data_IF_923079649862
#
_entry.id   IF_923079649862
#
_cell.length_a   1.000
_cell.length_b   1.000
_cell.length_c   1.000
_cell.angle_alpha   90.00
_cell.angle_beta   90.00
_cell.angle_gamma   90.00
#
_symmetry.space_group_name_H-M   'P 1'
#
loop_
_entity.id
_entity.type
_entity.pdbx_description
1 polymer ?
#
# COMPACT_ATOMS: atom_id res chain seq x y z
N UNK A 1 22.52 -16.85 8.60
CA UNK A 1 22.53 -16.35 10.24
C UNK A 1 22.92 -14.55 10.50
N UNK A 2 23.61 -13.74 9.61
CA UNK A 2 24.06 -12.45 9.43
C UNK A 2 22.74 -11.74 8.78
N UNK A 3 22.11 -12.42 7.81
CA UNK A 3 20.85 -11.91 7.03
C UNK A 3 19.39 -11.72 8.36
N UNK A 4 19.41 -12.90 8.98
CA UNK A 4 18.26 -12.70 9.96
C UNK A 4 18.46 -11.57 10.66
N UNK A 5 19.60 -11.28 11.95
CA UNK A 5 19.24 -10.36 12.12
C UNK A 5 19.71 -8.84 12.06
N UNK A 6 20.05 -8.82 10.53
CA UNK A 6 19.89 -7.62 9.76
C UNK A 6 17.80 -6.95 9.48
N UNK A 7 17.16 -8.40 9.33
CA UNK A 7 16.05 -8.60 8.72
C UNK A 7 15.51 -7.90 10.07
N UNK A 8 15.58 -8.19 10.97
CA UNK A 8 15.22 -7.59 12.71
C UNK A 8 15.57 -6.34 12.84
N UNK A 9 17.05 -6.17 12.79
CA UNK A 9 17.26 -4.55 13.20
C UNK A 9 16.85 -3.62 12.26
N UNK A 10 16.46 -4.11 10.71
CA UNK A 10 15.68 -3.19 9.85
C UNK A 10 14.01 -2.80 10.58
N UNK A 11 13.06 -4.35 10.96
CA UNK A 11 11.88 -4.54 11.54
C UNK A 11 11.64 -3.22 12.42
N UNK A 12 13.00 -3.82 13.66
CA UNK A 12 12.77 -2.67 14.44
C UNK A 12 13.07 -1.30 14.18
N UNK A 13 13.98 -0.94 13.15
CA UNK A 13 13.45 0.76 12.79
C UNK A 13 12.42 1.30 12.01
N UNK A 14 12.19 0.30 11.48
CA UNK A 14 10.92 0.70 10.58
C UNK A 14 9.61 0.95 11.82
N UNK A 15 9.49 -0.16 12.61
CA UNK A 15 8.50 0.20 13.58
C UNK A 15 8.63 1.68 14.64
N UNK A 16 9.80 1.60 14.48
CA UNK A 16 10.37 3.16 15.84
C UNK A 16 9.87 4.07 14.68
N UNK A 17 10.24 4.43 13.26
CA UNK A 17 9.81 5.40 12.38
C UNK A 17 7.94 5.07 12.31
N UNK A 18 7.69 4.31 12.75
CA UNK A 18 6.16 3.88 12.47
C UNK A 18 5.64 4.96 13.14
N UNK A 19 5.78 4.44 14.86
CA UNK A 19 5.08 4.99 16.18
C UNK A 19 5.53 6.72 15.75
N UNK A 20 6.53 7.28 15.44
CA UNK A 20 6.65 8.61 15.36
C UNK A 20 6.25 9.76 14.36
N UNK A 21 5.83 8.66 13.17
CA UNK A 21 4.79 8.89 12.36
C UNK A 21 3.23 8.91 12.50
N UNK A 22 3.07 8.22 13.02
CA UNK A 22 1.42 7.80 13.84
C UNK A 22 1.74 9.15 15.09
N UNK A 23 1.86 9.62 15.81
CA UNK A 23 1.90 10.25 16.78
C UNK A 23 1.99 11.42 16.03
N UNK A 24 2.63 12.45 14.97
CA UNK A 24 2.46 13.45 14.22
C UNK A 24 1.56 13.35 13.15
N UNK A 25 0.17 12.34 13.36
CA UNK A 25 -0.81 12.56 11.66
C UNK A 25 0.26 12.49 10.61
N UNK A 26 1.65 12.13 10.43
CA UNK A 26 2.14 12.37 9.14
C UNK A 26 1.52 11.01 7.79
N UNK A 27 0.79 11.02 7.77
CA UNK A 27 0.02 9.78 6.72
C UNK A 27 0.89 9.54 5.23
N UNK A 28 1.63 10.39 4.63
CA UNK A 28 2.67 10.42 4.39
C UNK A 28 4.02 8.98 4.50
N UNK A 29 4.53 9.85 5.29
CA UNK A 29 5.25 8.69 5.84
C UNK A 29 5.07 7.75 6.40
N UNK A 30 3.67 7.16 6.95
CA UNK A 30 2.62 6.00 7.50
C UNK A 30 2.55 5.12 5.90
N UNK A 31 2.31 6.02 4.76
CA UNK A 31 2.00 4.91 3.45
C UNK A 31 3.09 4.55 2.62
N UNK A 32 4.38 5.22 3.17
CA UNK A 32 5.80 4.95 2.86
C UNK A 32 6.02 3.45 3.79
N UNK A 33 5.83 3.65 5.43
CA UNK A 33 6.41 2.56 5.84
C UNK A 33 5.90 1.31 5.99
N UNK A 34 4.67 1.81 5.96
CA UNK A 34 3.62 0.04 5.66
C UNK A 34 3.93 -0.72 4.17
N UNK A 35 4.16 0.26 3.10
CA UNK A 35 4.64 -0.20 1.83
C UNK A 35 6.09 -1.02 2.17
N UNK A 36 7.05 -0.43 2.85
CA UNK A 36 8.26 -1.36 3.09
C UNK A 36 8.28 -2.64 3.68
N UNK A 37 7.17 -2.52 5.08
CA UNK A 37 7.12 -3.41 5.98
C UNK A 37 6.88 -4.68 5.21
N UNK A 38 5.31 -4.13 4.42
CA UNK A 38 4.66 -5.11 3.48
C UNK A 38 5.83 -5.47 2.39
N UNK A 39 7.20 -5.15 1.82
CA UNK A 39 8.18 -5.50 1.59
C UNK A 39 8.72 -6.54 1.98
N UNK A 40 9.20 -6.30 2.67
CA UNK A 40 10.28 -6.78 3.62
C UNK A 40 9.11 -8.74 4.05
N UNK A 41 8.14 -8.22 4.63
CA UNK A 41 7.08 -9.58 5.05
C UNK A 41 7.01 -10.51 3.36
N UNK A 42 6.29 -9.90 2.07
CA UNK A 42 6.53 -10.41 1.18
C UNK A 42 7.66 -11.22 0.81
N UNK A 43 8.69 -10.70 1.23
CA UNK A 43 10.11 -10.80 0.24
C UNK A 43 10.08 -12.59 1.51
N UNK A 44 9.85 -11.92 2.45
CA UNK A 44 9.96 -13.15 3.53
C UNK A 44 9.12 -14.20 3.94
N UNK A 45 8.62 -14.29 2.52
CA UNK A 45 6.56 -14.94 2.77
C UNK A 45 5.90 -14.98 3.54
N UNK A 46 5.92 -14.11 4.14
CA UNK A 46 5.02 -13.59 5.21
C UNK A 46 3.90 -13.01 4.75
N UNK A 47 2.43 -13.41 5.19
CA UNK A 47 1.56 -12.29 5.07
C UNK A 47 1.74 -10.77 5.11
N UNK A 48 1.18 -10.25 3.75
CA UNK A 48 1.42 -8.44 3.91
C UNK A 48 0.43 -8.11 3.35
N UNK A 49 -0.65 -8.72 3.07
CA UNK A 49 -2.00 -7.51 2.50
C UNK A 49 -2.46 -6.51 3.73
N UNK A 50 -2.29 -7.04 4.44
CA UNK A 50 -2.97 -5.81 5.56
C UNK A 50 -1.92 -4.58 5.76
N UNK A 51 -0.77 -4.74 5.76
CA UNK A 51 -0.16 -3.47 5.17
C UNK A 51 0.08 -2.84 4.17
N UNK A 52 -0.20 -3.77 2.82
CA UNK A 52 -0.49 -3.21 1.71
C UNK A 52 -1.81 -2.03 1.63
N UNK A 53 -2.49 -2.73 2.28
CA UNK A 53 -3.82 -1.95 2.31
C UNK A 53 -3.83 -0.81 3.54
N UNK A 54 -3.31 -1.05 4.61
CA UNK A 54 -2.52 0.54 5.44
C UNK A 54 -2.19 1.66 4.40
N UNK A 55 -1.11 0.77 3.49
CA UNK A 55 -0.09 1.53 2.93
C UNK A 55 -0.68 2.59 2.14
N UNK A 56 -1.85 1.81 1.41
CA UNK A 56 -2.94 2.47 0.73
C UNK A 56 -4.20 3.44 1.23
N UNK A 57 -4.15 3.07 2.09
CA UNK A 57 -5.18 3.97 3.24
C UNK A 57 -5.10 5.34 4.14
N UNK A 58 -3.57 5.11 4.27
CA UNK A 58 -2.68 6.17 4.36
C UNK A 58 -2.03 7.24 3.39
N UNK A 59 -1.81 6.64 2.31
CA UNK A 59 -2.04 7.14 1.22
C UNK A 59 -3.20 8.29 0.92
N UNK A 60 -4.64 7.61 0.39
CA UNK A 60 -6.08 8.07 0.55
C UNK A 60 -6.63 9.40 1.67
N UNK A 61 -5.48 9.05 3.50
CA UNK A 61 -5.92 9.87 4.26
C UNK A 61 -4.98 10.87 3.90
N UNK A 62 -3.88 10.79 3.53
CA UNK A 62 -2.52 12.22 3.39
C UNK A 62 -3.57 12.99 2.38
N UNK A 63 -4.16 12.31 1.10
CA UNK A 63 -4.71 13.04 0.50
C UNK A 63 -6.15 13.77 0.56
N UNK A 64 -6.89 13.62 1.35
CA UNK A 64 -8.35 13.97 1.79
C UNK A 64 -7.79 15.31 3.28
N UNK A 65 -6.45 14.78 3.97
CA UNK A 65 -6.04 15.87 5.12
C UNK A 65 -5.51 17.07 4.10
N UNK A 66 -4.71 16.76 2.81
CA UNK A 66 -4.18 17.87 2.28
C UNK A 66 -5.73 18.65 1.87
N UNK A 67 -6.55 18.16 1.41
CA UNK A 67 -7.82 18.96 0.47
C UNK A 67 -7.24 19.14 -1.19
N UNK A 68 -6.28 18.96 -1.53
CA UNK A 68 -5.94 19.24 -2.73
C UNK A 68 -6.87 17.90 -3.68
N UNK A 69 -6.94 17.01 -3.45
CA UNK A 69 -7.86 16.47 -4.63
C UNK A 69 -8.97 16.07 -3.97
N UNK A 70 -9.91 16.28 -4.91
CA UNK A 70 -11.39 15.51 -5.07
C UNK A 70 -11.50 14.20 -5.17
N UNK A 71 -10.96 13.79 -6.27
CA UNK A 71 -11.10 12.62 -6.73
C UNK A 71 -9.76 11.87 -7.31
N UNK A 72 -9.43 10.02 -6.98
CA UNK A 72 -8.59 9.71 -7.77
C UNK A 72 -9.34 8.87 -8.54
N UNK A 73 -8.36 8.24 -9.63
CA UNK A 73 -8.87 6.81 -10.15
C UNK A 73 -7.69 5.64 -10.10
N UNK A 74 -8.53 4.42 -9.99
CA UNK A 74 -7.04 3.16 -10.02
C UNK A 74 -6.62 3.20 -11.63
N UNK A 75 -5.44 3.12 -10.93
CA UNK A 75 -4.54 2.89 -12.55
C UNK A 75 -4.03 1.42 -11.98
N UNK A 76 -4.71 0.31 -13.11
CA UNK A 76 -4.19 -0.66 -12.77
C UNK A 76 -4.39 -1.27 -13.89
N UNK A 77 -3.42 -0.90 -15.14
CA UNK A 77 -3.52 -1.47 -16.42
C UNK A 77 -2.67 -2.61 -16.97
N UNK A 78 -1.69 -2.42 -15.87
CA UNK A 78 -0.43 -3.34 -16.28
C UNK A 78 -0.58 -4.38 -14.79
N UNK A 79 -1.30 -4.12 -14.24
CA UNK A 79 -1.77 -5.14 -13.13
C UNK A 79 -1.99 -6.80 -13.27
N UNK A 80 -2.31 -7.72 -13.15
CA UNK A 80 -2.93 -8.68 -13.04
C UNK A 80 -4.92 -8.49 -13.68
N UNK A 81 -4.91 -9.97 -14.28
CA UNK A 81 -6.39 -9.99 -14.87
C UNK A 81 -7.58 -9.40 -13.87
N UNK A 82 -7.66 -9.74 -12.57
CA UNK A 82 -8.53 -9.53 -11.27
C UNK A 82 -8.00 -7.68 -11.21
N UNK A 83 -6.58 -7.29 -11.37
CA UNK A 83 -6.47 -5.54 -11.03
C UNK A 83 -7.35 -5.04 -11.80
N UNK A 84 -6.96 -5.71 -13.12
CA UNK A 84 -7.61 -4.32 -14.31
C UNK A 84 -8.83 -4.39 -14.94
N UNK A 85 -9.49 -4.98 -13.95
CA UNK A 85 -11.41 -5.04 -13.49
C UNK A 85 -10.96 -3.54 -13.17
N UNK A 86 -10.40 -3.18 -12.40
CA UNK A 86 -10.44 -1.59 -11.18
C UNK A 86 -10.05 -0.40 -12.37
N UNK A 87 -9.37 -0.90 -13.65
CA UNK A 87 -8.48 0.38 -14.34
C UNK A 87 -9.71 1.42 -14.89
N UNK A 88 -9.42 2.42 -14.74
CA UNK A 88 -10.08 3.49 -14.71
C UNK A 88 -11.48 3.82 -13.83
N UNK A 89 -11.76 3.07 -12.80
CA UNK A 89 -12.58 3.30 -11.78
C UNK A 89 -12.14 4.66 -11.07
N UNK A 90 -13.46 5.41 -10.66
CA UNK A 90 -13.35 6.94 -10.61
C UNK A 90 -14.35 7.14 -9.14
N UNK A 91 -13.53 7.74 -7.86
CA UNK A 91 -14.07 7.91 -6.88
C UNK A 91 -13.35 8.84 -6.08
N UNK A 92 -14.61 9.73 -4.44
CA UNK A 92 -13.80 10.59 -4.34
C UNK A 92 -12.70 10.08 -3.57
N UNK A 93 -12.61 10.67 -2.65
CA UNK A 93 -11.46 9.99 -1.40
C UNK A 93 -12.19 9.36 -0.67
N UNK A 94 -13.00 9.87 0.04
CA UNK A 94 -14.42 9.48 1.11
C UNK A 94 -14.79 7.91 0.71
N UNK A 95 -15.10 7.88 -0.49
CA UNK A 95 -15.26 6.43 -1.29
C UNK A 95 -14.15 5.48 -1.54
N UNK A 96 -13.00 6.01 -1.81
CA UNK A 96 -11.93 5.28 -1.72
C UNK A 96 -12.17 4.72 -0.68
N UNK A 97 -11.98 5.48 0.30
CA UNK A 97 -11.63 5.27 1.90
C UNK A 97 -12.86 3.75 2.26
N UNK A 98 -13.73 3.96 2.06
CA UNK A 98 -14.23 3.32 2.52
C UNK A 98 -14.80 1.97 1.62
N UNK A 99 -14.83 2.34 0.47
CA UNK A 99 -14.63 0.57 -0.73
C UNK A 99 -13.61 0.44 -0.51
N UNK A 100 -11.92 0.79 -0.21
CA UNK A 100 -10.84 0.10 -0.61
C UNK A 100 -10.39 -0.65 -1.40
N UNK A 101 -10.77 -0.46 -2.60
CA UNK A 101 -11.23 -1.71 -3.72
C UNK A 101 -9.39 -2.23 -4.08
N UNK A 102 -8.10 -1.01 -3.64
CA UNK A 102 -6.97 -1.12 -3.61
C UNK A 102 -6.49 -1.97 -2.39
N UNK A 103 -5.45 -2.61 -2.17
CA UNK A 103 -4.98 -3.45 -2.62
C UNK A 103 -5.88 -4.67 -3.00
N UNK A 104 -6.45 -5.35 -4.19
CA UNK A 104 -7.28 -6.21 -4.98
C UNK A 104 -6.41 -7.54 -3.88
N UNK A 105 -7.21 -8.19 -3.27
CA UNK A 105 -6.96 -9.55 -2.17
C UNK A 105 -6.71 -10.65 -3.19
N UNK A 106 -7.69 -10.43 -4.47
CA UNK A 106 -7.14 -11.94 -5.15
C UNK A 106 -6.12 -11.98 -6.05
N UNK A 107 -5.19 -10.63 -6.15
CA UNK A 107 -3.78 -10.27 -6.90
C UNK A 107 -3.13 -11.48 -7.22
N UNK A 108 -2.51 -11.46 -8.43
CA UNK A 108 -1.98 -13.16 -8.86
C UNK A 108 -0.40 -12.54 -8.97
N UNK A 109 -0.58 -11.04 -8.46
CA UNK A 109 1.17 -10.90 -8.88
C UNK A 109 2.23 -11.16 -7.67
N UNK A 110 3.51 -11.53 -7.65
CA UNK A 110 4.29 -11.87 -6.82
C UNK A 110 5.48 -10.71 -7.59
N UNK A 111 6.36 -10.69 -6.03
CA UNK A 111 7.96 -9.79 -6.20
C UNK A 111 8.71 -11.20 -6.90
N UNK A 112 8.55 -12.69 -6.32
CA UNK A 112 9.28 -13.24 -7.12
C UNK A 112 8.79 -14.95 -7.07
N UNK A 113 9.01 -15.51 -7.51
CA UNK A 113 8.23 -17.06 -8.23
C UNK A 113 8.03 -17.58 -7.13
N UNK A 114 8.75 -18.01 -5.59
CA UNK A 114 8.89 -18.13 -4.87
C UNK A 114 7.90 -17.65 -3.69
N UNK A 115 7.44 -15.95 -3.52
CA UNK A 115 6.49 -15.48 -3.04
C UNK A 115 5.43 -15.76 -3.05
N UNK A 116 4.48 -15.74 -1.82
CA UNK A 116 2.71 -15.82 -1.81
C UNK A 116 2.29 -14.95 -3.30
N UNK A 117 1.08 -15.89 -3.23
CA UNK A 117 0.55 -14.30 -3.84
C UNK A 117 -0.15 -12.96 -3.02
N UNK A 118 -0.85 -12.29 -4.17
CA UNK A 118 -1.26 -10.73 -3.49
C UNK A 118 -0.06 -9.94 -3.09
N UNK A 119 0.77 -9.99 -4.05
CA UNK A 119 1.57 -8.38 -4.33
C UNK A 119 0.98 -7.34 -5.01
N UNK A 120 -0.15 -6.38 -4.95
CA UNK A 120 -0.75 -5.64 -5.79
C UNK A 120 0.32 -4.42 -5.91
N UNK A 121 0.42 -4.20 -6.83
CA UNK A 121 1.41 -3.15 -7.05
C UNK A 121 0.50 -1.69 -7.63
N UNK A 122 -0.90 -1.82 -7.77
CA UNK A 122 -1.88 -1.11 -8.72
C UNK A 122 -1.81 0.43 -7.47
N UNK A 123 -2.23 1.27 -8.46
CA UNK A 123 -2.34 2.60 -7.33
C UNK A 123 -3.30 3.50 -7.75
N UNK A 124 -4.20 5.06 -6.75
CA UNK A 124 -4.94 5.72 -6.65
C UNK A 124 -3.88 6.93 -7.63
N UNK A 125 -4.38 7.50 -8.47
CA UNK A 125 -3.80 8.61 -9.17
C UNK A 125 -4.72 9.91 -8.97
N UNK A 126 -4.13 11.02 -9.32
CA UNK A 126 -5.16 12.16 -9.10
C UNK A 126 -5.73 12.56 -10.58
N UNK A 127 -7.00 13.06 -10.06
CA UNK A 127 -7.80 13.08 -11.39
C UNK A 127 -7.73 14.72 -11.70
N UNK A 128 -6.89 15.32 -12.56
CA UNK A 128 -7.04 16.68 -12.25
C UNK A 128 -8.52 17.09 -13.39
N UNK A 129 -9.36 17.77 -12.81
CA UNK A 129 -10.17 18.97 -13.34
C UNK A 129 -9.75 20.14 -14.27
#
# INVERSE_FOLDING_TARGET
>A
MKDRKKADENWRKLNEQLVKAMKQDDFGELSRLYSEMASQCHQENKPSFHLQKFSQEMGLRKDLKERILKRVEIFSADGCEECKKHNGEKYTIEEALEKMPLPVKTCKRKIKKSAPDCWCGCSYSPVIE
#
